data_IF_015862854538
#
_entry.id   IF_015862854538
#
_cell.length_a   1.000
_cell.length_b   1.000
_cell.length_c   1.000
_cell.angle_alpha   90.00
_cell.angle_beta   90.00
_cell.angle_gamma   90.00
#
_symmetry.space_group_name_H-M   'P 1'
#
loop_
_entity.id
_entity.type
_entity.pdbx_description
1 polymer ?
#
# COMPACT_ATOMS: atom_id res chain seq x y z
N UNK A 1 17.47 -12.27 -8.19
CA UNK A 1 16.69 -12.94 -8.08
C UNK A 1 15.62 -11.89 -6.90
N UNK A 2 14.06 -11.38 -7.63
CA UNK A 2 13.61 -10.47 -6.53
C UNK A 2 13.03 -11.18 -5.29
N UNK A 3 12.82 -10.38 -4.20
CA UNK A 3 12.45 -11.32 -3.10
C UNK A 3 10.99 -10.99 -3.12
N UNK A 4 10.49 -11.90 -2.53
CA UNK A 4 9.19 -11.92 -2.57
C UNK A 4 8.53 -10.36 -1.76
N UNK A 5 9.13 -9.67 -1.23
CA UNK A 5 8.84 -8.70 -0.39
C UNK A 5 9.05 -7.63 -1.65
N UNK A 6 9.56 -7.25 -2.56
CA UNK A 6 10.26 -6.42 -3.46
C UNK A 6 8.75 -6.39 -4.60
N UNK A 7 8.55 -8.23 -4.83
CA UNK A 7 7.59 -8.56 -5.87
C UNK A 7 5.89 -7.62 -5.24
N UNK A 8 5.73 -8.07 -4.33
CA UNK A 8 4.70 -7.39 -3.20
C UNK A 8 4.29 -5.98 -3.18
N UNK A 9 6.14 -5.05 -2.81
CA UNK A 9 5.44 -3.54 -2.77
C UNK A 9 5.59 -3.13 -4.25
N UNK A 10 5.76 -3.52 -5.43
CA UNK A 10 5.51 -4.08 -7.08
C UNK A 10 4.15 -3.67 -7.06
N UNK A 11 3.57 -4.83 -6.89
CA UNK A 11 2.11 -4.67 -6.98
C UNK A 11 1.24 -3.57 -5.94
N UNK A 12 1.97 -2.80 -4.44
CA UNK A 12 1.33 -2.03 -3.86
C UNK A 12 1.51 -1.16 -4.71
N UNK A 13 2.69 -0.46 -5.28
CA UNK A 13 3.09 0.57 -6.27
C UNK A 13 2.41 0.88 -7.19
N UNK A 14 2.20 -0.08 -7.92
CA UNK A 14 1.26 0.26 -9.02
C UNK A 14 -0.36 0.35 -8.28
N UNK A 15 -0.85 -0.23 -7.84
CA UNK A 15 -2.31 -0.08 -6.59
C UNK A 15 -2.01 1.38 -6.93
N UNK A 16 -1.20 2.25 -5.67
CA UNK A 16 -1.33 3.43 -5.19
C UNK A 16 -1.72 4.72 -6.44
N UNK A 17 -0.50 4.21 -7.50
CA UNK A 17 -0.70 5.17 -8.46
C UNK A 17 -1.91 5.13 -9.31
N UNK A 18 -2.64 4.46 -9.50
CA UNK A 18 -3.63 4.19 -10.18
C UNK A 18 -5.43 4.62 -9.70
N UNK A 19 -4.76 4.42 -8.49
CA UNK A 19 -5.82 4.68 -6.98
C UNK A 19 -5.68 6.02 -6.55
N UNK A 20 -7.02 6.91 -6.77
CA UNK A 20 -6.61 7.98 -5.67
C UNK A 20 -7.61 8.56 -4.61
N UNK A 21 -7.71 7.14 -3.98
CA UNK A 21 -8.55 7.20 -3.03
C UNK A 21 -8.05 6.88 -1.65
N UNK A 22 -8.99 6.56 -0.91
CA UNK A 22 -8.15 6.02 0.73
C UNK A 22 -8.20 4.60 0.53
N UNK A 23 -7.02 3.74 0.68
CA UNK A 23 -6.11 2.58 0.33
C UNK A 23 -6.47 2.50 2.05
N UNK A 24 -6.76 1.54 1.98
CA UNK A 24 -7.51 0.23 3.51
C UNK A 24 -6.17 -0.34 3.29
N UNK A 25 -5.98 -1.31 4.51
CA UNK A 25 -5.28 -2.49 4.89
C UNK A 25 -6.12 -3.65 4.03
N UNK A 26 -7.24 -3.38 4.29
CA UNK A 26 -8.09 -4.81 3.73
C UNK A 26 -8.42 -4.56 2.41
N UNK A 27 -8.36 -3.63 1.52
CA UNK A 27 -8.19 -3.46 0.26
C UNK A 27 -6.65 -3.95 -0.42
N UNK A 28 -5.85 -3.76 -0.33
CA UNK A 28 -4.74 -4.14 0.02
C UNK A 28 -4.16 -5.61 0.00
N UNK A 29 -4.74 -6.45 1.27
CA UNK A 29 -5.26 -7.71 1.66
C UNK A 29 -6.11 -8.43 0.05
N UNK A 30 -7.17 -7.98 -0.21
CA UNK A 30 -8.03 -8.69 -1.27
C UNK A 30 -7.36 -8.51 -2.51
N UNK A 31 -6.65 -7.36 -2.73
CA UNK A 31 -5.93 -7.24 -4.02
C UNK A 31 -4.18 -8.32 -4.32
N UNK A 32 -3.96 -8.41 -3.01
CA UNK A 32 -2.68 -9.45 -2.38
C UNK A 32 -3.48 -11.25 -2.84
N UNK A 33 -4.79 -11.15 -2.37
CA UNK A 33 -5.35 -12.37 -2.29
C UNK A 33 -5.54 -12.97 -4.53
N UNK A 34 -6.10 -11.46 -4.91
CA UNK A 34 -6.53 -11.91 -6.30
C UNK A 34 -5.04 -11.77 -7.52
N UNK A 35 -4.22 -11.34 -6.68
CA UNK A 35 -2.88 -11.23 -7.55
C UNK A 35 -1.51 -12.63 -7.34
N UNK A 36 -1.92 -12.95 -6.57
CA UNK A 36 -1.14 -14.25 -5.28
C UNK A 36 -1.46 -15.31 -5.09
N UNK A 37 -2.81 -15.39 -5.02
CA UNK A 37 -3.25 -16.30 -4.35
C UNK A 37 -3.77 -15.96 -2.90
N UNK A 38 -4.70 -17.21 -2.30
CA UNK A 38 -5.08 -17.22 -0.83
C UNK A 38 -3.49 -17.40 -0.30
N UNK A 39 -3.95 -16.59 1.28
CA UNK A 39 -2.82 -16.49 2.18
C UNK A 39 -2.88 -15.35 2.86
N UNK A 40 -2.07 -15.54 3.92
CA UNK A 40 -2.22 -14.65 5.15
C UNK A 40 -1.32 -13.06 4.49
N UNK A 41 -2.04 -12.29 3.84
CA UNK A 41 -1.62 -10.95 3.40
C UNK A 41 -1.96 -9.73 4.19
N UNK A 42 -2.67 -9.96 5.16
CA UNK A 42 -3.23 -8.93 6.29
C UNK A 42 -1.70 -8.18 6.74
N UNK A 43 -1.52 -8.98 7.31
CA UNK A 43 -0.21 -8.60 7.93
C UNK A 43 1.11 -8.37 7.48
N UNK A 44 1.44 -8.68 6.31
CA UNK A 44 2.08 -8.01 5.16
C UNK A 44 1.68 -6.95 3.99
N UNK A 45 0.74 -7.47 3.86
CA UNK A 45 -0.05 -5.49 3.69
C UNK A 45 0.16 -4.30 4.39
N UNK A 46 -0.12 -4.73 5.82
CA UNK A 46 0.13 -3.37 6.96
C UNK A 46 1.40 -3.10 6.75
N UNK A 47 2.82 -4.41 6.95
CA UNK A 47 3.96 -3.84 6.65
C UNK A 47 4.57 -2.98 5.29
N UNK A 48 3.82 -3.31 4.13
CA UNK A 48 3.97 -2.82 3.21
C UNK A 48 3.62 -1.30 2.90
N UNK A 49 1.93 -0.99 3.56
CA UNK A 49 1.77 0.11 3.82
C UNK A 49 2.16 1.41 4.46
N UNK A 50 3.25 0.69 5.84
CA UNK A 50 3.56 1.24 6.83
C UNK A 50 4.75 1.65 5.88
N UNK A 51 5.80 1.00 4.95
CA UNK A 51 7.12 0.85 4.12
C UNK A 51 7.03 2.09 3.34
N UNK A 52 5.49 2.05 2.67
CA UNK A 52 5.59 3.21 1.53
C UNK A 52 5.16 4.50 1.99
N UNK A 53 4.54 4.77 3.59
CA UNK A 53 4.32 5.91 4.16
C UNK A 53 5.94 6.37 4.60
N UNK A 54 6.66 5.64 5.14
CA UNK A 54 7.88 6.10 5.78
C UNK A 54 9.21 6.36 4.30
N UNK A 55 8.49 6.24 3.39
CA UNK A 55 9.11 6.41 1.93
C UNK A 55 8.66 7.82 1.21
N UNK A 56 7.90 7.75 2.58
CA UNK A 56 6.85 9.08 1.71
C UNK A 56 5.96 8.93 0.58
N UNK A 57 5.68 7.88 0.24
CA UNK A 57 5.05 7.49 -1.39
C UNK A 57 3.38 7.80 -0.71
N UNK A 58 3.29 7.32 0.75
CA UNK A 58 2.14 7.37 1.11
C UNK A 58 1.61 8.50 2.38
N UNK A 59 0.61 9.04 2.29
CA UNK A 59 0.46 9.93 3.70
C UNK A 59 -0.86 8.92 4.71
N UNK A 60 -0.04 8.81 5.62
CA UNK A 60 -1.34 8.13 7.21
C UNK A 60 -2.51 8.83 7.38
N UNK A 61 -3.45 8.84 7.26
CA UNK A 61 -4.76 9.16 7.61
C UNK A 61 -4.84 9.34 9.17
N UNK A 62 -4.42 10.21 9.96
CA UNK A 62 -4.30 10.26 11.69
C UNK A 62 -5.87 10.94 11.98
N UNK A 63 -6.36 11.70 11.12
CA UNK A 63 -7.85 11.62 11.83
C UNK A 63 -8.45 11.21 12.62
N UNK A 64 -8.29 9.37 11.96
CA UNK A 64 -8.77 8.03 12.91
C UNK A 64 -8.13 6.86 13.07
N UNK A 65 -7.33 7.04 14.36
CA UNK A 65 -6.21 5.93 14.17
C UNK A 65 -6.87 4.82 14.49
N UNK A 66 -7.58 4.68 14.06
CA UNK A 66 -8.28 3.00 14.46
C UNK A 66 -8.83 2.91 12.77
N UNK A 67 -9.24 3.53 11.68
CA UNK A 67 -8.88 3.00 10.31
C UNK A 67 -8.02 3.18 9.71
N UNK A 68 -6.79 3.80 10.26
CA UNK A 68 -5.69 3.61 9.31
C UNK A 68 -5.39 3.61 7.78
N UNK A 69 -5.70 4.64 7.57
CA UNK A 69 -6.71 5.28 5.85
C UNK A 69 -4.98 5.85 5.80
N UNK A 70 -4.77 5.30 4.09
CA UNK A 70 -3.49 5.99 3.53
C UNK A 70 -3.88 6.19 2.38
N UNK A 71 -3.61 7.99 1.75
CA UNK A 71 -3.21 8.18 0.50
C UNK A 71 -2.26 8.39 -0.49
N UNK A 72 -2.43 8.61 -1.26
CA UNK A 72 -1.42 8.97 -2.37
C UNK A 72 -0.77 10.05 -2.11
N UNK A 73 0.76 10.67 -2.07
CA UNK A 73 1.53 11.70 -1.23
C UNK A 73 1.78 12.24 -2.74
N UNK A 74 0.84 13.40 -3.19
CA UNK A 74 0.64 13.72 -4.51
C UNK A 74 1.94 14.48 -4.72
N UNK A 75 3.32 15.30 -3.66
CA UNK A 75 3.91 16.17 -3.53
C UNK A 75 5.46 15.00 -3.77
N UNK A 76 4.96 13.79 -3.83
CA UNK A 76 6.22 12.75 -4.38
C UNK A 76 5.30 12.59 -5.98
N UNK A 77 4.80 12.54 -6.58
CA UNK A 77 4.49 12.33 -7.75
C UNK A 77 4.43 13.63 -8.70
N UNK A 78 4.80 15.20 -7.89
CA UNK A 78 5.06 16.06 -9.06
C UNK A 78 6.64 16.44 -9.37
N UNK A 79 7.94 15.59 -8.89
CA UNK A 79 8.92 15.62 -9.11
C UNK A 79 9.37 14.70 -10.33
N UNK A 80 8.44 15.13 -11.70
CA UNK A 80 9.41 15.12 -13.08
C UNK A 80 8.80 15.90 -13.88
#
# INVERSE_FOLDING_TARGET
MRTPTQARLRILRDLVRDYQGDIKTGMVQKHYVSKLGPGDWRGKARQDLDQLAREGLLIRDDRNPDARVFRLNHAHQGGA
#
